data_IF_661529855973
#
_entry.id   IF_661529855973
#
_cell.length_a   1.000
_cell.length_b   1.000
_cell.length_c   1.000
_cell.angle_alpha   90.00
_cell.angle_beta   90.00
_cell.angle_gamma   90.00
#
_symmetry.space_group_name_H-M   'P 1'
#
loop_
_entity.id
_entity.type
_entity.pdbx_description
1 polymer ?
#
# COMPACT_ATOMS: atom_id res chain seq x y z
N UNK A 1 0.01 -4.93 20.22
CA UNK A 1 -0.26 -4.24 19.55
C UNK A 1 -0.73 -4.59 18.35
N UNK A 2 -2.14 -4.73 17.79
CA UNK A 2 -2.57 -5.28 16.80
C UNK A 2 -2.85 -4.08 15.78
N UNK A 3 -1.84 -3.44 15.07
CA UNK A 3 -2.71 -2.56 14.46
C UNK A 3 -2.31 -2.98 12.72
N UNK A 4 -3.56 -2.28 11.91
CA UNK A 4 -3.65 -2.98 10.52
C UNK A 4 -2.71 -2.59 9.88
N UNK A 5 -2.15 -4.18 8.81
CA UNK A 5 -0.43 -3.64 8.50
C UNK A 5 -0.23 -2.81 7.19
N UNK A 6 -1.73 -1.98 6.77
CA UNK A 6 -1.81 -1.25 6.10
C UNK A 6 -1.80 0.02 6.55
N UNK A 7 -2.35 0.07 7.65
CA UNK A 7 -2.18 1.71 8.37
C UNK A 7 -0.43 1.10 9.15
N UNK A 8 -0.12 0.47 9.42
CA UNK A 8 1.93 0.64 9.71
C UNK A 8 2.30 1.31 8.34
N UNK A 9 2.12 0.54 7.43
CA UNK A 9 3.14 0.86 6.56
C UNK A 9 2.58 2.51 5.92
N UNK A 10 1.16 2.76 5.63
CA UNK A 10 1.09 3.95 5.84
C UNK A 10 1.51 5.12 6.63
N UNK A 11 1.76 4.85 7.55
CA UNK A 11 2.07 5.67 8.82
C UNK A 11 3.94 5.80 8.57
N UNK A 12 4.71 4.84 8.16
CA UNK A 12 6.18 5.11 8.02
C UNK A 12 6.17 5.60 6.84
N UNK A 13 5.43 5.70 5.71
CA UNK A 13 5.26 5.87 3.96
C UNK A 13 4.46 6.85 4.27
N UNK A 14 4.40 8.36 4.12
CA UNK A 14 3.77 9.40 3.41
C UNK A 14 3.75 9.52 2.08
N UNK A 15 2.63 10.40 1.47
CA UNK A 15 2.37 10.76 0.04
C UNK A 15 3.83 11.80 0.07
N UNK A 16 4.37 12.44 0.94
CA UNK A 16 5.16 12.95 0.40
C UNK A 16 6.38 12.98 0.90
N UNK A 17 6.42 11.50 0.92
CA UNK A 17 7.88 11.00 1.41
C UNK A 17 8.77 11.31 0.36
N UNK A 18 10.01 10.77 0.16
CA UNK A 18 10.80 10.57 -1.43
C UNK A 18 10.98 9.50 -1.78
N UNK A 19 11.77 9.27 -2.91
CA UNK A 19 11.07 7.53 -3.71
C UNK A 19 11.85 6.83 -2.93
N UNK A 20 13.01 7.16 -2.51
CA UNK A 20 14.14 6.46 -2.07
C UNK A 20 13.56 5.94 -0.39
N UNK A 21 13.14 6.88 0.12
CA UNK A 21 12.07 6.38 1.33
C UNK A 21 10.27 5.04 0.97
N UNK A 22 9.98 5.28 0.07
CA UNK A 22 9.19 4.82 -0.31
C UNK A 22 9.57 3.50 -0.62
N UNK A 23 10.55 3.44 -1.87
CA UNK A 23 11.14 2.02 -2.62
C UNK A 23 11.59 1.12 -1.39
N UNK A 24 12.62 1.32 -0.10
CA UNK A 24 13.05 0.93 0.98
C UNK A 24 11.55 0.08 1.55
N UNK A 25 10.96 1.26 2.15
CA UNK A 25 9.55 0.81 2.70
C UNK A 25 8.88 -0.08 2.33
N UNK A 26 8.38 -0.38 1.18
CA UNK A 26 7.94 -1.06 -0.13
C UNK A 26 8.51 -2.28 -0.14
N UNK A 27 9.79 -2.43 0.03
CA UNK A 27 10.72 -3.41 -0.57
C UNK A 27 10.91 -4.60 0.90
N UNK A 28 10.63 -3.89 1.91
CA UNK A 28 10.93 -4.08 3.21
C UNK A 28 9.82 -5.01 3.88
N UNK A 29 8.48 -4.29 3.38
CA UNK A 29 7.21 -4.97 4.07
C UNK A 29 6.87 -6.31 2.73
N UNK A 30 7.40 -6.33 1.54
CA UNK A 30 7.27 -7.24 1.04
C UNK A 30 7.91 -8.24 1.21
N UNK A 31 9.05 -8.46 1.67
CA UNK A 31 9.90 -9.29 2.37
C UNK A 31 9.34 -9.85 3.41
N UNK A 32 8.96 -9.03 4.31
CA UNK A 32 8.45 -9.17 6.12
C UNK A 32 7.09 -9.86 5.68
N UNK A 33 6.02 -9.76 4.45
CA UNK A 33 4.50 -9.86 4.43
C UNK A 33 4.94 -11.11 3.56
N UNK A 34 5.64 -11.62 2.73
CA UNK A 34 5.73 -12.29 1.43
C UNK A 34 4.67 -11.67 0.04
N UNK A 35 4.95 -10.84 -0.29
CA UNK A 35 3.95 -9.78 -1.33
C UNK A 35 4.63 -9.77 -2.85
N UNK A 36 4.46 -9.06 -3.41
CA UNK A 36 4.89 -8.78 -4.95
C UNK A 36 5.48 -7.23 -4.71
N UNK A 37 6.55 -6.90 -5.35
CA UNK A 37 7.47 -5.97 -5.62
C UNK A 37 7.92 -5.75 -6.90
N UNK A 38 7.96 -5.67 -8.11
CA UNK A 38 8.78 -6.13 -9.21
C UNK A 38 8.17 -5.50 -10.65
N UNK A 39 9.47 -5.12 -11.24
CA UNK A 39 9.07 -4.93 -12.90
C UNK A 39 8.62 -5.91 -13.63
N UNK A 40 7.31 -5.75 -14.15
CA UNK A 40 6.85 -6.26 -15.68
C UNK A 40 7.58 -6.44 -16.76
N UNK A 41 7.22 -7.46 -17.80
CA UNK A 41 7.78 -6.95 -18.92
C UNK A 41 6.67 -5.46 -19.59
N UNK A 42 7.40 -4.74 -20.23
CA UNK A 42 6.51 -3.85 -21.13
C UNK A 42 6.27 -2.54 -20.40
N UNK A 43 6.81 -2.21 -19.97
CA UNK A 43 7.42 -0.96 -19.05
C UNK A 43 6.18 -1.00 -18.22
N UNK A 44 5.87 -1.60 -17.46
CA UNK A 44 4.32 -2.34 -15.83
C UNK A 44 5.42 -2.64 -15.08
N UNK A 45 5.00 -1.89 -13.83
CA UNK A 45 5.89 -2.30 -12.55
C UNK A 45 4.42 -2.70 -11.57
N UNK A 46 4.64 -3.42 -10.99
CA UNK A 46 3.58 -4.26 -10.20
C UNK A 46 3.76 -4.16 -8.61
N UNK A 47 3.05 -3.54 -7.62
CA UNK A 47 3.03 -3.97 -6.32
C UNK A 47 1.65 -4.77 -5.69
N UNK A 48 2.23 -5.85 -5.05
CA UNK A 48 0.92 -6.60 -4.60
C UNK A 48 1.73 -7.13 -2.87
N UNK A 49 0.49 -5.95 -1.99
CA UNK A 49 0.70 -6.36 -0.45
C UNK A 49 -0.32 -6.64 -0.17
N UNK A 50 -0.78 -6.77 1.05
CA UNK A 50 -1.67 -6.27 1.54
C UNK A 50 -2.95 -6.76 1.16
N UNK A 51 -3.02 -7.97 0.17
CA UNK A 51 -4.52 -7.92 -0.53
C UNK A 51 -4.65 -6.54 -1.27
N UNK A 52 -4.04 -5.60 -2.06
CA UNK A 52 -4.23 -4.36 -3.01
C UNK A 52 -2.51 -4.80 -4.11
N UNK A 53 -3.49 -4.99 -5.33
CA UNK A 53 -2.52 -5.01 -5.93
C UNK A 53 -2.61 -4.19 -6.64
N UNK A 54 -1.85 -3.48 -7.39
CA UNK A 54 -1.94 -2.43 -8.54
C UNK A 54 -0.67 -2.37 -9.66
N UNK A 55 -1.02 -1.96 -11.11
CA UNK A 55 -0.06 -1.82 -12.17
C UNK A 55 -0.12 -0.44 -12.19
N UNK A 56 1.33 -0.19 -12.69
CA UNK A 56 1.78 1.48 -13.38
C UNK A 56 3.20 1.05 -14.46
N UNK A 57 3.23 2.17 -15.36
CA UNK A 57 3.89 2.47 -16.33
C UNK A 57 5.72 2.95 -15.01
N UNK A 58 5.04 3.22 -14.38
CA UNK A 58 6.72 3.17 -13.47
C UNK A 58 6.43 2.89 -12.08
N UNK A 59 7.61 2.84 -11.05
CA UNK A 59 7.58 2.08 -10.13
C UNK A 59 7.03 3.51 -9.46
N UNK A 60 7.68 4.79 -9.49
CA UNK A 60 6.96 6.00 -8.85
C UNK A 60 5.24 5.91 -8.75
N UNK A 61 4.48 6.03 -9.94
CA UNK A 61 3.43 5.58 -10.09
C UNK A 61 2.65 4.56 -9.55
N UNK A 62 3.46 3.06 -9.67
CA UNK A 62 2.70 1.94 -9.08
C UNK A 62 2.98 2.73 -7.85
N UNK A 63 4.07 3.15 -6.53
CA UNK A 63 3.80 3.97 -5.02
C UNK A 63 2.57 4.61 -4.93
N UNK A 64 2.50 5.53 -6.09
CA UNK A 64 1.45 6.35 -5.65
C UNK A 64 0.36 6.19 -5.74
N UNK A 65 -0.30 4.96 -6.81
CA UNK A 65 -1.58 4.57 -7.13
C UNK A 65 -1.52 3.55 -5.76
N UNK A 66 -0.49 2.28 -4.97
CA UNK A 66 -0.95 1.81 -4.12
C UNK A 66 -1.01 2.52 -3.01
N UNK A 67 -0.50 3.73 -2.23
CA UNK A 67 -0.88 4.51 -1.33
C UNK A 67 -2.37 5.31 -1.38
N UNK A 68 -2.57 5.23 -2.31
CA UNK A 68 -3.97 6.09 -2.40
C UNK A 68 -5.45 4.95 -2.72
N UNK A 69 -4.83 3.75 -3.22
CA UNK A 69 -6.05 2.36 -2.91
C UNK A 69 -5.97 2.16 -1.52
N UNK A 70 -4.99 1.93 -0.53
CA UNK A 70 -4.83 1.51 0.68
C UNK A 70 -5.63 3.01 1.80
N UNK A 71 -5.31 3.87 1.38
CA UNK A 71 -5.69 4.95 1.79
C UNK A 71 -7.48 4.95 1.77
N UNK A 72 -7.81 4.85 0.80
CA UNK A 72 -9.30 4.40 0.17
C UNK A 72 -10.52 3.21 1.15
N UNK A 73 -8.97 1.98 0.78
CA UNK A 73 -9.68 0.67 1.75
C UNK A 73 -10.31 0.89 3.35
N UNK A 74 -8.72 1.54 3.80
CA UNK A 74 -8.92 2.09 5.39
C UNK A 74 -9.64 3.15 5.65
N UNK A 75 -10.34 3.88 4.57
CA UNK A 75 -11.59 5.07 4.61
C UNK A 75 -12.76 4.09 4.84
N UNK A 76 -12.98 3.25 3.92
CA UNK A 76 -13.63 2.35 3.97
C UNK A 76 -14.02 1.41 4.91
N UNK A 77 -13.05 0.96 5.84
CA UNK A 77 -12.74 -0.04 6.64
C UNK A 77 -13.43 0.54 7.87
N UNK A 78 -13.05 1.90 8.10
CA UNK A 78 -13.58 2.49 9.68
C UNK A 78 -14.95 3.28 9.30
N UNK A 79 -15.34 3.49 7.71
CA UNK A 79 -16.87 3.81 7.70
C UNK A 79 -17.68 2.26 8.19
N UNK A 80 -17.46 1.33 7.47
CA UNK A 80 -18.01 0.30 7.48
C UNK A 80 -18.61 0.01 9.75
N UNK A 81 -16.68 -0.30 10.19
CA UNK A 81 -17.32 -0.09 11.58
C UNK A 81 -17.73 0.88 12.60
N UNK A 82 -17.82 1.97 11.90
CA UNK A 82 -18.76 3.25 12.44
C UNK A 82 -20.33 2.44 12.57
N UNK A 83 -20.93 2.24 11.18
CA UNK A 83 -22.23 1.69 10.88
C UNK A 83 -22.38 0.54 11.67
N UNK A 84 -21.63 0.01 12.05
CA UNK A 84 -21.61 -1.73 12.70
C UNK A 84 -21.92 -1.60 14.58
N UNK A 85 -21.92 -0.33 14.94
CA UNK A 85 -21.87 -0.13 16.30
C UNK A 85 -23.57 0.61 16.89
N UNK A 86 -24.33 0.38 15.99
CA UNK A 86 -25.40 1.02 16.21
C UNK A 86 -26.44 0.43 16.11
N UNK A 87 -26.56 -0.82 16.64
CA UNK A 87 -27.58 -2.18 16.46
C UNK A 87 -28.09 -2.54 18.13
#
# INVERSE_FOLDING_TARGET
MNGDPIQNLLNRIDQDSDFATKHDAFVAETLECGGSYQAQAGNTFMIDLHGIRVLANSEANAHELWLRAANIQMRRLASLANLGGAA
#
